data_IF_434388565712
#
_entry.id   IF_434388565712
#
_cell.length_a   1.000
_cell.length_b   1.000
_cell.length_c   1.000
_cell.angle_alpha   90.00
_cell.angle_beta   90.00
_cell.angle_gamma   90.00
#
_symmetry.space_group_name_H-M   'P 1'
#
loop_
_entity.id
_entity.type
_entity.pdbx_description
1 polymer ?
#
# COMPACT_ATOMS: atom_id res chain seq x y z
N UNK A 1 26.45 -7.70 9.89
CA UNK A 1 25.34 -7.29 11.06
C UNK A 1 24.36 -7.76 11.00
N UNK A 2 23.08 -7.14 9.97
CA UNK A 2 21.86 -7.38 9.72
C UNK A 2 21.79 -9.13 8.83
N UNK A 3 22.47 -10.03 8.64
CA UNK A 3 22.30 -10.82 7.99
C UNK A 3 22.64 -12.08 9.19
N UNK A 4 23.68 -11.39 9.88
CA UNK A 4 23.65 -12.52 11.68
C UNK A 4 22.62 -12.37 12.08
N UNK A 5 21.87 -11.24 12.19
CA UNK A 5 20.53 -11.42 12.78
C UNK A 5 19.44 -12.18 12.20
N UNK A 6 19.30 -11.98 11.11
CA UNK A 6 18.56 -12.61 10.48
C UNK A 6 18.63 -14.09 9.77
N UNK A 7 19.93 -14.55 10.20
CA UNK A 7 20.15 -15.86 10.38
C UNK A 7 19.99 -16.32 12.01
N UNK A 8 20.05 -15.54 12.94
CA UNK A 8 19.91 -16.17 14.27
C UNK A 8 18.20 -16.23 14.72
N UNK A 9 17.29 -15.29 13.60
CA UNK A 9 16.01 -15.10 13.84
C UNK A 9 15.52 -15.83 12.95
N UNK A 10 15.48 -15.63 11.39
CA UNK A 10 14.53 -16.43 10.72
C UNK A 10 15.11 -17.23 9.46
N UNK A 11 16.11 -17.91 10.36
CA UNK A 11 16.69 -19.45 10.10
C UNK A 11 17.23 -19.23 8.45
N UNK A 12 18.46 -20.11 7.78
CA UNK A 12 19.55 -19.34 6.69
C UNK A 12 18.38 -19.89 5.33
N UNK A 13 17.66 -20.61 5.14
CA UNK A 13 16.80 -20.78 3.86
C UNK A 13 15.16 -20.07 4.66
N UNK A 14 14.67 -19.53 5.36
CA UNK A 14 13.64 -19.10 5.94
C UNK A 14 12.30 -18.62 4.78
N UNK A 15 11.79 -19.27 4.38
CA UNK A 15 10.59 -18.55 3.09
C UNK A 15 10.04 -17.13 4.03
N UNK A 16 10.55 -15.93 3.65
CA UNK A 16 9.93 -14.60 3.84
C UNK A 16 8.39 -14.35 4.26
N UNK A 17 7.86 -15.38 2.87
CA UNK A 17 6.28 -15.12 2.71
C UNK A 17 5.36 -15.49 3.99
N UNK A 18 5.91 -16.52 4.78
CA UNK A 18 5.74 -17.59 5.62
C UNK A 18 5.13 -16.18 6.72
N UNK A 19 3.79 -16.22 7.29
CA UNK A 19 3.38 -14.89 8.27
C UNK A 19 4.08 -14.92 9.55
N UNK A 20 4.65 -16.33 9.98
CA UNK A 20 5.35 -16.66 11.45
C UNK A 20 6.80 -16.12 10.97
N UNK A 21 7.09 -16.27 9.96
CA UNK A 21 8.53 -16.02 9.73
C UNK A 21 9.02 -14.16 9.64
N UNK A 22 7.85 -13.54 8.53
CA UNK A 22 7.14 -12.13 8.57
C UNK A 22 7.13 -11.45 9.96
N UNK A 23 6.66 -12.23 10.80
CA UNK A 23 6.03 -11.45 12.38
C UNK A 23 7.78 -11.59 13.14
N UNK A 24 8.30 -12.61 13.25
CA UNK A 24 9.70 -12.77 13.43
C UNK A 24 10.86 -11.45 13.18
N UNK A 25 10.94 -11.56 11.86
CA UNK A 25 11.34 -10.27 11.56
C UNK A 25 11.03 -9.11 12.10
N UNK A 26 9.68 -8.85 11.78
CA UNK A 26 9.14 -7.61 12.53
C UNK A 26 9.16 -6.79 13.97
N UNK A 27 9.20 -8.34 14.95
CA UNK A 27 9.79 -8.47 16.32
C UNK A 27 10.82 -8.13 16.57
N UNK A 28 12.30 -8.74 15.93
CA UNK A 28 13.56 -8.55 15.64
C UNK A 28 13.66 -6.98 15.69
N UNK A 29 12.82 -6.60 14.49
CA UNK A 29 12.86 -4.87 14.04
C UNK A 29 12.70 -3.92 15.35
N UNK A 30 11.63 -4.22 16.14
CA UNK A 30 11.33 -3.69 16.66
C UNK A 30 12.18 -3.25 18.13
N UNK A 31 12.38 -4.77 18.31
CA UNK A 31 13.45 -4.91 19.37
C UNK A 31 15.06 -4.37 19.55
N UNK A 32 15.13 -4.66 17.99
CA UNK A 32 16.45 -3.98 18.09
C UNK A 32 16.70 -2.10 17.65
N UNK A 33 15.02 -1.54 17.47
CA UNK A 33 15.08 -0.04 17.53
C UNK A 33 14.84 0.03 18.93
N UNK A 34 14.18 -0.27 19.95
CA UNK A 34 14.00 -0.30 21.39
C UNK A 34 15.26 -0.58 21.95
N UNK A 35 16.41 -1.37 21.73
CA UNK A 35 17.65 -0.98 22.21
C UNK A 35 18.03 -0.61 22.14
N UNK A 36 18.30 0.23 20.46
CA UNK A 36 19.56 1.14 19.53
C UNK A 36 19.14 2.56 20.84
N UNK A 37 17.77 3.01 20.34
CA UNK A 37 17.38 3.89 21.05
C UNK A 37 17.11 4.28 22.15
N UNK A 38 16.59 3.32 23.36
CA UNK A 38 17.92 3.35 24.75
C UNK A 38 18.93 3.83 24.89
N UNK A 39 19.70 2.92 24.22
CA UNK A 39 20.98 3.36 24.67
C UNK A 39 21.60 4.39 24.43
N UNK A 40 20.68 5.14 22.48
CA UNK A 40 21.00 6.25 22.55
C UNK A 40 20.34 7.64 23.58
N UNK A 41 19.81 7.36 24.08
CA UNK A 41 19.02 8.21 25.20
C UNK A 41 20.21 8.12 26.10
N UNK A 42 20.43 7.22 27.11
CA UNK A 42 21.29 6.51 27.87
C UNK A 42 22.77 7.29 28.19
N UNK A 43 23.06 7.51 26.82
CA UNK A 43 24.68 7.67 26.63
C UNK A 43 24.35 9.48 26.06
N UNK A 44 23.28 9.88 25.36
CA UNK A 44 23.23 11.61 25.33
C UNK A 44 22.83 12.14 26.68
N UNK A 45 22.01 11.33 28.09
CA UNK A 45 21.45 12.08 28.75
C UNK A 45 22.47 11.71 29.74
N UNK A 46 23.79 10.90 29.78
CA UNK A 46 24.90 11.23 30.24
C UNK A 46 25.73 11.89 29.93
N UNK A 47 26.05 12.05 29.03
CA UNK A 47 26.63 13.52 27.96
C UNK A 47 26.37 14.83 27.97
N UNK A 48 25.29 14.78 28.43
CA UNK A 48 24.51 16.24 28.53
C UNK A 48 24.36 16.36 29.98
N UNK A 49 23.95 15.44 30.81
CA UNK A 49 24.20 15.65 32.02
C UNK A 49 25.95 16.84 32.33
N UNK A 50 26.88 15.75 32.17
CA UNK A 50 28.21 15.53 32.38
C UNK A 50 28.53 16.94 32.01
N UNK A 51 27.92 17.75 30.00
CA UNK A 51 28.41 18.85 29.77
C UNK A 51 28.02 19.75 29.94
N UNK A 52 26.65 19.98 30.94
CA UNK A 52 25.73 20.75 30.97
C UNK A 52 24.75 21.78 30.31
N UNK A 53 24.51 20.38 29.29
CA UNK A 53 24.07 21.20 27.31
C UNK A 53 22.48 20.74 27.44
N UNK A 54 21.96 21.73 27.53
CA UNK A 54 20.26 21.40 27.53
C UNK A 54 20.00 21.08 26.03
N UNK A 55 20.63 21.25 25.03
CA UNK A 55 20.46 20.49 23.56
C UNK A 55 20.92 19.57 23.34
N UNK A 56 21.82 18.93 23.94
CA UNK A 56 22.24 17.20 24.37
C UNK A 56 21.00 16.61 25.23
N UNK A 57 20.86 17.26 25.75
CA UNK A 57 19.40 16.78 27.32
C UNK A 57 17.91 16.50 25.81
N UNK A 58 17.91 17.35 25.33
CA UNK A 58 16.60 17.72 24.32
C UNK A 58 16.97 16.21 23.27
N UNK A 59 17.96 16.17 22.76
CA UNK A 59 18.05 15.03 21.63
C UNK A 59 18.24 13.76 22.26
N UNK A 60 18.64 13.59 23.64
CA UNK A 60 18.17 12.63 24.37
C UNK A 60 16.91 12.01 24.36
N UNK A 61 15.95 13.02 25.29
CA UNK A 61 14.52 13.27 24.65
C UNK A 61 14.28 12.52 23.89
N UNK A 62 14.76 13.29 22.28
CA UNK A 62 14.04 12.57 20.97
C UNK A 62 14.30 11.17 20.78
N UNK A 63 15.53 10.44 21.29
CA UNK A 63 15.62 9.41 21.00
C UNK A 63 14.69 8.30 22.12
N UNK A 64 14.28 8.74 23.30
CA UNK A 64 12.98 8.04 23.98
C UNK A 64 12.21 8.14 23.25
N UNK A 65 11.61 8.95 22.59
CA UNK A 65 10.12 8.86 21.55
C UNK A 65 10.83 8.12 20.49
N UNK A 66 11.90 8.04 20.14
CA UNK A 66 11.92 7.07 19.21
C UNK A 66 11.87 5.13 19.56
N UNK A 67 12.52 5.24 20.95
CA UNK A 67 11.91 3.90 21.17
C UNK A 67 10.66 3.79 21.50
N UNK A 68 9.89 4.96 21.86
CA UNK A 68 8.19 4.57 21.94
C UNK A 68 7.54 4.49 20.68
N UNK A 69 8.35 4.97 19.70
CA UNK A 69 7.51 4.50 17.59
C UNK A 69 7.87 3.05 17.78
N UNK A 70 9.36 2.61 18.26
CA UNK A 70 9.85 0.97 17.70
C UNK A 70 8.87 0.29 19.17
N UNK A 71 8.35 0.54 20.38
CA UNK A 71 7.55 -0.43 20.60
C UNK A 71 6.00 -0.35 20.17
N UNK A 72 5.20 0.83 19.53
CA UNK A 72 4.36 1.08 18.75
C UNK A 72 4.46 -0.45 16.96
N UNK A 73 5.57 -0.09 16.78
CA UNK A 73 5.54 -1.25 15.57
C UNK A 73 5.81 -2.60 16.03
N UNK A 74 6.53 -2.92 17.20
CA UNK A 74 6.39 -4.31 18.21
C UNK A 74 4.90 -4.99 18.36
N UNK A 75 4.55 -3.51 18.85
CA UNK A 75 2.65 -4.23 19.49
C UNK A 75 2.48 -4.24 17.99
N UNK A 76 2.29 -3.67 17.25
CA UNK A 76 1.53 -3.55 15.65
C UNK A 76 2.02 -5.28 15.14
N UNK A 77 2.95 -5.74 14.95
CA UNK A 77 3.43 -6.58 14.49
C UNK A 77 2.77 -7.76 15.24
N UNK A 78 2.94 -7.66 16.91
CA UNK A 78 2.03 -8.81 17.74
C UNK A 78 0.37 -9.25 17.90
N UNK A 79 -0.12 -7.89 16.90
CA UNK A 79 -1.25 -7.80 16.80
C UNK A 79 -1.62 -8.62 15.52
N UNK A 80 -0.75 -7.78 14.31
CA UNK A 80 -1.60 -8.21 13.33
C UNK A 80 -1.12 -9.86 13.20
N UNK A 81 -0.53 -10.27 14.45
CA UNK A 81 -0.28 -12.29 14.23
C UNK A 81 -1.67 -13.27 14.93
N UNK A 82 -2.91 -12.49 14.93
CA UNK A 82 -3.66 -12.94 16.23
C UNK A 82 -4.33 -13.35 14.92
N UNK A 83 -4.75 -14.65 15.17
CA UNK A 83 -6.13 -15.07 14.27
C UNK A 83 -7.04 -14.82 13.79
N UNK A 84 -7.98 -15.19 12.71
CA UNK A 84 -8.96 -14.51 12.75
C UNK A 84 -9.76 -14.88 14.20
N UNK A 85 -11.21 -13.95 14.68
CA UNK A 85 -11.88 -14.65 15.72
C UNK A 85 -13.34 -14.07 15.04
N UNK A 86 -14.41 -14.17 15.94
CA UNK A 86 -16.01 -13.73 15.70
C UNK A 86 -16.04 -12.31 15.67
N UNK A 87 -15.24 -11.30 15.75
CA UNK A 87 -15.31 -9.96 15.43
C UNK A 87 -14.60 -9.35 14.69
N UNK A 88 -13.37 -10.46 14.27
CA UNK A 88 -12.61 -9.76 13.07
C UNK A 88 -12.41 -11.16 12.60
N UNK A 89 -13.56 -11.48 11.47
CA UNK A 89 -13.40 -12.97 10.75
C UNK A 89 -12.43 -13.00 9.47
N UNK A 90 -11.96 -12.17 8.91
CA UNK A 90 -10.61 -11.50 8.07
C UNK A 90 -9.25 -11.58 8.89
N UNK A 91 -9.18 -11.52 9.93
CA UNK A 91 -7.92 -11.56 10.66
C UNK A 91 -7.73 -10.12 11.49
N UNK A 92 -6.43 -10.24 11.72
CA UNK A 92 -6.01 -8.88 12.72
C UNK A 92 -4.79 -8.79 11.55
N UNK A 93 -4.18 -8.68 10.51
CA UNK A 93 -2.89 -8.32 9.93
C UNK A 93 -3.05 -6.46 9.34
N UNK A 94 -4.63 -5.74 9.54
CA UNK A 94 -4.22 -4.88 9.36
C UNK A 94 -4.38 -3.75 10.41
N UNK A 95 -3.65 -4.34 11.48
CA UNK A 95 -3.06 -3.98 12.36
C UNK A 95 -1.49 -3.33 12.42
N UNK A 96 -0.88 -3.48 11.33
CA UNK A 96 -0.06 -3.38 10.81
C UNK A 96 -0.04 -1.96 10.28
N UNK A 97 -0.95 -1.56 9.65
CA UNK A 97 -1.26 -0.59 8.64
C UNK A 97 -1.60 0.63 9.87
N UNK A 98 -2.87 0.46 10.60
CA UNK A 98 -2.48 1.36 11.90
C UNK A 98 -1.55 1.56 12.70
N UNK A 99 -0.35 0.35 12.94
CA UNK A 99 0.72 0.73 13.38
C UNK A 99 1.48 1.89 12.56
N UNK A 100 1.65 1.60 11.82
CA UNK A 100 2.06 2.19 10.45
C UNK A 100 1.38 4.14 10.54
N UNK A 101 0.30 3.99 10.66
CA UNK A 101 0.03 5.02 10.59
C UNK A 101 0.17 5.78 12.23
N UNK A 102 0.22 5.24 13.31
CA UNK A 102 0.05 5.57 14.78
C UNK A 102 1.49 6.34 14.71
N UNK A 103 2.60 5.51 13.78
CA UNK A 103 4.34 6.42 13.79
C UNK A 103 4.40 7.45 12.78
N UNK A 104 3.47 7.17 11.72
CA UNK A 104 3.31 8.89 11.29
C UNK A 104 2.75 9.75 12.25
N UNK A 105 1.99 9.84 12.44
CA UNK A 105 1.35 10.83 13.61
C UNK A 105 2.07 11.01 14.58
N UNK A 106 3.05 10.66 15.30
CA UNK A 106 4.08 10.95 16.14
C UNK A 106 5.26 11.72 15.21
N UNK A 107 5.73 11.17 13.74
CA UNK A 107 6.46 12.03 13.07
C UNK A 107 5.79 13.42 12.72
N UNK A 108 4.45 13.34 12.50
CA UNK A 108 4.13 15.04 12.16
C UNK A 108 3.77 15.46 13.47
N UNK A 109 3.71 15.17 14.58
CA UNK A 109 3.90 15.85 15.89
C UNK A 109 5.45 16.29 16.25
N UNK A 110 6.41 15.46 16.09
CA UNK A 110 7.77 16.28 15.83
C UNK A 110 8.22 16.85 15.19
N UNK A 111 7.62 16.55 13.88
CA UNK A 111 8.00 17.63 13.05
C UNK A 111 7.27 19.23 13.26
N UNK A 112 6.36 19.15 13.99
CA UNK A 112 5.46 20.38 14.41
C UNK A 112 6.43 20.87 15.12
N UNK A 113 6.74 20.09 16.49
CA UNK A 113 7.44 20.77 16.99
C UNK A 113 8.27 21.54 17.13
N UNK A 114 9.46 20.65 15.90
CA UNK A 114 10.77 21.08 15.44
C UNK A 114 10.39 22.49 14.67
N UNK A 115 9.23 22.03 14.01
CA UNK A 115 9.06 23.77 13.39
C UNK A 115 8.49 24.99 14.33
N UNK A 116 8.07 24.66 15.53
CA UNK A 116 7.94 25.58 16.20
C UNK A 116 8.81 26.33 16.95
N UNK A 117 9.90 25.31 17.59
CA UNK A 117 11.21 25.77 18.03
C UNK A 117 12.11 25.96 17.36
N UNK A 118 12.42 25.90 16.18
CA UNK A 118 12.88 26.77 14.83
C UNK A 118 12.42 27.76 14.62
N UNK A 119 11.09 28.24 14.74
CA UNK A 119 10.61 29.79 14.23
C UNK A 119 11.22 30.32 15.60
N UNK A 120 11.13 29.96 16.97
CA UNK A 120 11.29 30.59 18.27
C UNK A 120 12.38 30.77 18.01
N UNK A 121 13.70 30.24 17.40
CA UNK A 121 15.05 30.48 17.44
C UNK A 121 15.40 31.37 16.12
N UNK A 122 14.37 31.68 15.25
CA UNK A 122 14.43 32.58 14.17
C UNK A 122 14.27 34.00 14.81
N UNK A 123 13.16 33.67 15.96
CA UNK A 123 12.81 35.59 16.69
C UNK A 123 13.66 35.47 18.03
N UNK A 124 14.52 35.07 18.43
CA UNK A 124 15.26 34.52 19.72
C UNK A 124 16.27 33.98 19.33
N UNK A 125 17.67 34.43 18.83
CA UNK A 125 18.45 33.45 18.47
C UNK A 125 19.51 33.32 19.42
N UNK A 126 19.18 32.05 19.62
CA UNK A 126 20.75 31.36 20.89
C UNK A 126 21.94 30.72 20.49
N UNK A 127 23.13 30.95 21.02
CA UNK A 127 24.38 30.33 20.58
C UNK A 127 24.30 29.13 21.10
N UNK A 128 24.62 28.20 20.16
CA UNK A 128 25.08 27.03 20.66
C UNK A 128 26.53 26.92 20.74
N UNK A 129 26.79 25.91 21.90
CA UNK A 129 27.99 25.67 22.41
C UNK A 129 28.19 24.73 22.42
N UNK A 130 29.38 24.23 21.17
CA UNK A 130 29.51 22.90 21.18
C UNK A 130 31.14 22.70 21.06
N UNK A 131 31.23 21.63 21.98
CA UNK A 131 32.99 21.25 22.50
C UNK A 131 32.87 19.46 21.60
N UNK A 132 34.31 19.50 21.23
CA UNK A 132 34.71 18.48 20.56
C UNK A 132 33.89 16.61 21.28
N UNK A 133 33.62 17.07 22.68
CA UNK A 133 32.75 16.12 22.63
C UNK A 133 31.33 15.64 22.16
N UNK A 134 30.84 16.99 22.11
CA UNK A 134 29.22 16.79 21.69
C UNK A 134 29.40 16.31 20.01
N UNK A 135 30.52 16.80 19.22
CA UNK A 135 30.64 16.46 18.19
C UNK A 135 30.37 15.10 18.07
N UNK A 136 31.36 14.47 18.66
CA UNK A 136 31.79 13.14 18.93
C UNK A 136 30.50 12.39 19.17
N UNK A 137 29.96 12.69 19.95
CA UNK A 137 28.72 12.11 20.42
C UNK A 137 27.69 12.36 19.22
N UNK A 138 27.10 13.26 18.31
CA UNK A 138 26.39 13.64 17.54
C UNK A 138 26.74 13.01 16.09
N UNK A 139 28.26 12.79 16.38
CA UNK A 139 28.60 11.88 14.77
C UNK A 139 28.22 10.59 14.81
N UNK A 140 28.63 9.90 16.10
CA UNK A 140 28.13 9.00 17.12
C UNK A 140 26.58 8.09 16.52
N UNK A 141 26.13 9.36 17.02
CA UNK A 141 24.55 8.93 16.69
C UNK A 141 24.04 9.02 15.64
N UNK A 142 24.17 9.84 14.67
CA UNK A 142 24.06 9.85 12.85
C UNK A 142 24.56 8.23 12.62
N UNK A 143 26.07 7.77 13.18
CA UNK A 143 26.28 6.02 12.46
C UNK A 143 25.05 5.33 12.97
N UNK A 144 24.69 5.35 13.91
CA UNK A 144 24.04 4.75 14.25
C UNK A 144 22.44 4.63 13.82
N UNK A 145 21.58 5.65 13.39
CA UNK A 145 20.46 6.16 13.19
C UNK A 145 20.85 5.64 11.51
N UNK A 146 21.91 6.21 10.80
CA UNK A 146 22.04 5.57 9.52
C UNK A 146 22.22 4.07 9.31
N UNK A 147 22.31 3.39 10.11
CA UNK A 147 22.63 2.00 10.35
C UNK A 147 21.31 1.45 10.36
N UNK A 148 20.28 1.78 11.75
CA UNK A 148 18.75 1.58 11.24
C UNK A 148 18.05 1.65 10.76
N UNK A 149 18.62 3.17 9.60
CA UNK A 149 17.67 3.23 8.88
C UNK A 149 17.95 2.32 7.63
N UNK A 150 19.18 1.66 7.27
CA UNK A 150 19.59 0.97 6.07
C UNK A 150 18.99 -0.95 6.92
N UNK A 151 19.13 -1.01 8.31
CA UNK A 151 18.42 -1.89 9.00
C UNK A 151 16.97 -2.32 8.58
N UNK A 152 16.28 -1.17 9.05
CA UNK A 152 15.00 -0.94 8.73
C UNK A 152 14.20 -1.37 7.44
N UNK A 153 14.83 -0.52 6.17
CA UNK A 153 14.36 -0.51 4.93
C UNK A 153 15.09 -1.76 3.91
N UNK A 154 16.08 -2.87 4.53
CA UNK A 154 16.37 -3.60 4.44
C UNK A 154 15.22 -5.08 4.71
N UNK A 155 15.41 -4.82 5.69
CA UNK A 155 14.13 -5.69 6.40
C UNK A 155 12.43 -5.28 6.21
N UNK A 156 12.43 -4.02 5.44
CA UNK A 156 10.90 -3.35 5.01
C UNK A 156 10.61 -3.90 3.76
N UNK A 157 11.49 -3.63 2.94
CA UNK A 157 11.28 -4.50 2.02
C UNK A 157 11.34 -6.07 1.62
N UNK A 158 12.20 -6.73 2.65
CA UNK A 158 12.05 -8.16 2.26
C UNK A 158 10.59 -8.63 2.70
N UNK A 159 10.13 -7.87 3.88
CA UNK A 159 8.56 -8.60 4.18
C UNK A 159 7.91 -7.91 3.35
N UNK A 160 7.77 -6.50 2.76
CA UNK A 160 7.05 -6.06 2.15
C UNK A 160 6.45 -5.02 3.46
N UNK A 161 6.91 -3.96 4.28
CA UNK A 161 6.42 -3.73 6.20
C UNK A 161 6.32 -2.14 5.71
N UNK A 162 4.98 -1.62 5.69
CA UNK A 162 4.56 -0.11 5.67
C UNK A 162 5.12 0.20 7.15
N UNK A 163 5.05 -0.55 8.11
CA UNK A 163 5.91 0.01 9.33
C UNK A 163 7.06 -0.11 9.82
N UNK A 164 7.74 -0.64 9.00
CA UNK A 164 9.34 -0.64 8.68
C UNK A 164 9.78 0.30 7.76
N UNK A 165 9.09 0.28 6.85
CA UNK A 165 9.78 1.48 6.07
C UNK A 165 8.91 3.43 6.98
N UNK A 166 7.96 2.90 7.33
CA UNK A 166 7.83 4.12 8.59
C UNK A 166 9.03 4.55 9.31
N UNK A 167 9.66 3.04 10.00
CA UNK A 167 10.39 3.35 10.84
C UNK A 167 11.78 3.85 10.15
N UNK A 168 12.29 3.43 9.07
CA UNK A 168 13.54 3.48 8.11
C UNK A 168 13.15 5.58 8.06
N UNK A 169 12.42 5.69 7.38
CA UNK A 169 11.78 7.44 7.44
C UNK A 169 11.79 8.10 9.11
N UNK A 170 11.85 7.67 9.74
CA UNK A 170 11.59 8.36 10.92
C UNK A 170 13.34 8.05 11.30
N UNK A 171 13.98 7.23 11.34
CA UNK A 171 15.49 7.14 11.45
C UNK A 171 16.52 7.89 10.75
N UNK A 172 15.97 7.98 9.35
CA UNK A 172 16.34 8.98 7.91
C UNK A 172 16.34 10.35 8.16
N UNK A 173 14.86 10.88 8.94
CA UNK A 173 14.56 12.08 9.64
C UNK A 173 15.85 12.67 11.09
N UNK A 174 15.96 11.82 11.80
CA UNK A 174 16.46 12.22 12.71
C UNK A 174 18.18 12.33 12.17
N UNK A 175 18.69 11.32 11.13
CA UNK A 175 20.08 11.76 10.91
C UNK A 175 19.85 12.88 10.27
N UNK A 176 19.18 13.34 9.18
CA UNK A 176 18.78 14.56 8.74
C UNK A 176 19.22 15.75 10.11
N UNK A 177 18.24 15.57 10.61
CA UNK A 177 18.14 16.95 11.84
C UNK A 177 19.44 16.75 12.39
N UNK A 178 19.79 15.54 13.14
CA UNK A 178 21.18 15.72 14.11
C UNK A 178 22.49 16.34 13.10
N UNK A 179 22.12 15.70 11.34
CA UNK A 179 23.19 16.26 10.40
C UNK A 179 23.20 17.89 10.55
N UNK A 180 22.01 18.37 10.30
CA UNK A 180 21.77 19.50 10.02
C UNK A 180 21.68 20.89 11.18
N UNK A 181 21.73 20.19 12.70
CA UNK A 181 22.30 20.90 13.78
C UNK A 181 23.95 21.21 14.14
N UNK A 182 24.37 19.55 13.70
CA UNK A 182 25.70 19.70 13.60
C UNK A 182 26.60 20.92 12.57
N UNK A 183 26.24 20.64 11.05
CA UNK A 183 26.91 21.49 9.95
C UNK A 183 26.43 22.80 10.49
N UNK A 184 24.65 23.20 10.84
CA UNK A 184 24.97 24.47 11.47
C UNK A 184 25.44 25.15 12.42
N UNK A 185 26.26 24.08 13.60
CA UNK A 185 26.54 24.63 14.81
C UNK A 185 28.46 25.09 14.20
N UNK A 186 28.60 23.78 13.57
CA UNK A 186 29.64 24.23 12.66
C UNK A 186 30.17 25.74 11.82
N UNK A 187 29.25 25.73 11.00
CA UNK A 187 28.83 27.23 10.28
C UNK A 187 28.96 28.17 11.59
N UNK A 188 28.57 27.85 11.66
CA UNK A 188 28.35 29.67 13.99
C UNK A 188 29.41 29.31 14.18
N UNK A 189 30.29 28.74 14.39
CA UNK A 189 31.41 28.74 14.90
C UNK A 189 32.78 29.16 13.95
N UNK A 190 32.37 29.19 12.54
CA UNK A 190 33.30 29.64 11.74
C UNK A 190 32.71 30.90 11.25
N UNK A 191 31.89 31.12 11.44
CA UNK A 191 31.32 32.59 10.36
C UNK A 191 30.57 33.46 11.29
N UNK A 192 30.26 33.08 13.11
CA UNK A 192 29.57 33.60 13.82
C UNK A 192 27.94 34.05 13.02
N UNK A 193 27.54 33.29 11.87
CA UNK A 193 26.01 33.59 11.47
C UNK A 193 25.90 32.47 12.35
N UNK A 194 24.20 33.23 12.55
CA UNK A 194 23.69 32.23 13.53
C UNK A 194 22.23 31.84 12.62
N UNK A 195 22.84 30.90 11.60
CA UNK A 195 21.84 29.61 10.56
C UNK A 195 20.88 28.46 11.07
N UNK A 196 21.64 27.73 13.05
CA UNK A 196 20.52 26.97 13.25
C UNK A 196 18.93 26.71 12.62
N UNK A 197 18.31 28.09 13.28
CA UNK A 197 17.32 28.25 13.04
C UNK A 197 16.48 28.04 11.63
N UNK A 198 17.32 28.82 10.71
CA UNK A 198 16.56 28.45 9.63
C UNK A 198 16.59 26.97 8.57
N UNK A 199 17.84 26.61 9.07
CA UNK A 199 18.25 24.78 8.90
C UNK A 199 17.21 23.93 9.49
N UNK A 200 16.86 24.10 11.25
CA UNK A 200 16.04 23.50 11.31
C UNK A 200 14.45 23.58 11.07
N UNK A 201 14.29 24.76 10.28
CA UNK A 201 12.58 25.38 10.27
C UNK A 201 12.65 24.30 8.26
N UNK A 202 14.09 24.24 7.58
CA UNK A 202 13.88 23.82 6.32
C UNK A 202 13.72 22.00 6.51
N UNK A 203 14.42 21.40 7.56
CA UNK A 203 13.98 20.51 7.90
C UNK A 203 12.77 19.64 8.74
N UNK A 204 12.28 20.78 9.50
CA UNK A 204 11.20 20.65 9.62
C UNK A 204 9.60 20.18 8.84
N UNK A 205 10.00 21.11 7.78
CA UNK A 205 8.85 21.08 6.85
C UNK A 205 9.27 19.64 5.52
N UNK A 206 10.71 19.83 5.84
CA UNK A 206 10.96 18.32 4.89
C UNK A 206 10.38 17.06 6.04
N UNK A 207 10.25 16.89 7.20
CA UNK A 207 10.06 15.97 8.09
C UNK A 207 8.50 15.97 7.76
N UNK A 208 7.29 17.28 7.83
CA UNK A 208 6.06 17.42 7.84
C UNK A 208 5.96 16.77 6.92
N UNK A 209 6.01 17.36 5.46
CA UNK A 209 5.74 16.12 3.79
C UNK A 209 6.22 14.74 4.13
N UNK A 210 7.16 14.08 4.89
CA UNK A 210 7.61 13.18 4.90
C UNK A 210 6.12 12.19 5.60
N UNK A 211 5.88 12.76 6.91
CA UNK A 211 5.25 12.56 7.79
C UNK A 211 3.52 12.21 7.01
N UNK A 212 3.40 13.04 6.19
CA UNK A 212 1.82 13.80 4.92
C UNK A 212 2.27 12.32 4.25
N UNK A 213 3.17 12.11 3.74
CA UNK A 213 3.03 11.16 2.63
C UNK A 213 3.35 9.26 2.86
N UNK A 214 3.69 9.44 4.48
CA UNK A 214 3.61 8.28 5.07
C UNK A 214 2.07 7.75 5.57
N UNK A 215 1.58 9.00 6.28
CA UNK A 215 0.02 8.73 6.40
C UNK A 215 -0.77 8.33 5.28
N UNK A 216 -0.65 9.01 4.12
CA UNK A 216 -1.38 9.01 2.75
C UNK A 216 -1.07 7.49 2.61
N UNK A 217 0.23 6.67 2.85
CA UNK A 217 0.42 5.49 2.17
C UNK A 217 -0.20 4.36 2.61
N UNK A 218 -0.25 4.83 4.63
CA UNK A 218 -0.68 3.83 5.48
C UNK A 218 -1.67 3.96 5.16
N UNK A 219 -2.54 4.70 5.12
CA UNK A 219 -4.42 4.82 5.12
C UNK A 219 -4.64 4.11 3.50
N UNK A 220 -4.11 4.07 3.01
CA UNK A 220 -4.30 3.95 1.22
C UNK A 220 -5.02 2.42 1.18
N UNK A 221 -4.30 1.50 1.76
CA UNK A 221 -4.54 0.15 1.63
C UNK A 221 -5.73 0.14 3.16
N UNK A 222 -6.01 0.71 3.70
CA UNK A 222 -7.48 0.88 4.36
C UNK A 222 -8.11 1.57 4.10
N UNK A 223 -8.23 2.08 3.42
CA UNK A 223 -9.56 2.76 2.51
C UNK A 223 -9.67 1.66 1.38
N UNK A 224 -9.28 0.68 0.85
CA UNK A 224 -9.32 -0.39 -0.57
C UNK A 224 -8.49 0.18 -1.42
N UNK A 225 -7.20 0.35 -1.70
CA UNK A 225 -6.51 0.65 -2.92
C UNK A 225 -6.17 -0.26 -3.96
N UNK A 226 -6.08 0.02 -4.93
CA UNK A 226 -6.27 -0.69 -6.43
C UNK A 226 -5.28 -1.71 -6.14
N UNK A 227 -5.12 -2.81 -6.68
CA UNK A 227 -4.37 -3.95 -6.60
C UNK A 227 -3.59 -3.65 -7.81
N UNK A 228 -2.35 -4.63 -7.15
CA UNK A 228 -1.11 -3.93 -8.12
C UNK A 228 -0.96 -4.60 -9.51
N UNK A 229 -1.37 -4.27 -10.72
CA UNK A 229 -1.36 -4.56 -12.03
C UNK A 229 -0.60 -5.97 -12.40
N UNK A 230 1.00 -6.10 -11.63
CA UNK A 230 1.54 -7.55 -11.91
C UNK A 230 0.84 -8.55 -10.90
N UNK A 231 -0.19 -8.67 -9.88
CA UNK A 231 -0.89 -9.63 -9.07
C UNK A 231 -2.27 -9.79 -9.95
N UNK A 232 -3.05 -8.70 -10.85
CA UNK A 232 -3.84 -8.68 -11.25
C UNK A 232 -4.09 -9.63 -12.82
N UNK A 233 -2.69 -9.07 -13.39
CA UNK A 233 -2.49 -9.78 -14.56
C UNK A 233 -1.83 -11.65 -14.43
N UNK A 234 -1.08 -11.71 -13.09
CA UNK A 234 -1.09 -13.15 -12.84
C UNK A 234 -2.59 -13.84 -12.34
N UNK A 235 -3.44 -13.29 -11.85
CA UNK A 235 -4.84 -13.87 -11.19
C UNK A 235 -5.58 -13.76 -13.05
N UNK A 236 -5.53 -13.17 -13.82
CA UNK A 236 -6.07 -13.17 -15.20
C UNK A 236 -5.73 -14.24 -15.57
N UNK A 237 -4.17 -14.47 -15.64
CA UNK A 237 -3.43 -15.30 -16.14
C UNK A 237 -3.96 -16.63 -15.99
N UNK A 238 -4.13 -16.76 -14.69
CA UNK A 238 -3.73 -17.91 -13.99
C UNK A 238 -5.44 -18.67 -14.63
N UNK A 239 -6.24 -17.65 -14.23
CA UNK A 239 -8.06 -18.08 -14.96
C UNK A 239 -8.05 -18.49 -16.18
N UNK A 240 -7.23 -17.39 -17.01
CA UNK A 240 -7.14 -18.15 -18.17
C UNK A 240 -6.62 -19.47 -18.83
N UNK A 241 -6.16 -19.79 -17.68
CA UNK A 241 -4.84 -21.34 -18.04
C UNK A 241 -5.74 -22.44 -18.21
N UNK A 242 -6.67 -22.53 -17.60
CA UNK A 242 -7.90 -23.26 -17.97
C UNK A 242 -8.38 -23.14 -19.46
N UNK A 243 -8.72 -23.89 -20.03
CA UNK A 243 -9.15 -24.56 -21.86
C UNK A 243 -10.35 -24.18 -21.55
N UNK A 244 -11.14 -24.51 -20.63
CA UNK A 244 -12.93 -24.35 -20.64
C UNK A 244 -13.58 -22.90 -20.06
N UNK A 245 -12.80 -22.30 -19.67
CA UNK A 245 -12.86 -20.57 -19.48
C UNK A 245 -12.16 -19.80 -20.54
N UNK A 246 -13.95 -18.91 -20.92
CA UNK A 246 -13.80 -18.45 -22.54
C UNK A 246 -13.26 -17.23 -22.59
N UNK A 247 -13.70 -16.72 -21.23
CA UNK A 247 -13.19 -15.10 -20.23
C UNK A 247 -12.99 -15.16 -19.20
N UNK A 248 -12.94 -13.96 -18.83
CA UNK A 248 -13.06 -13.47 -17.43
C UNK A 248 -13.45 -11.76 -17.34
N UNK A 249 -14.36 -11.62 -15.92
CA UNK A 249 -14.35 -10.01 -15.92
C UNK A 249 -14.57 -9.94 -14.42
N UNK A 250 -15.09 -8.14 -14.16
CA UNK A 250 -15.11 -7.70 -12.72
C UNK A 250 -13.96 -8.51 -11.82
N UNK A 251 -12.61 -8.54 -12.34
CA UNK A 251 -12.05 -8.84 -11.28
C UNK A 251 -12.10 -7.80 -10.09
N UNK A 252 -12.11 -7.78 -8.79
CA UNK A 252 -11.90 -7.36 -7.62
C UNK A 252 -10.94 -8.14 -6.40
N UNK A 253 -10.27 -7.28 -5.91
CA UNK A 253 -9.14 -7.69 -5.02
C UNK A 253 -9.34 -6.98 -3.40
N UNK A 254 -9.92 -7.51 -2.51
CA UNK A 254 -9.44 -7.16 -1.52
C UNK A 254 -8.63 -7.42 -0.20
N UNK A 255 -7.84 -6.05 0.42
CA UNK A 255 -6.21 -6.27 1.17
C UNK A 255 -6.98 -6.14 2.84
N UNK A 256 -6.83 -7.16 3.44
CA UNK A 256 -7.36 -7.29 4.39
C UNK A 256 -5.76 -7.37 5.46
N UNK A 257 -4.81 -6.55 4.91
CA UNK A 257 -3.62 -6.87 5.24
C UNK A 257 -2.39 -7.57 4.74
N UNK A 258 -0.83 -7.55 5.34
CA UNK A 258 -0.08 -8.19 4.53
C UNK A 258 -0.63 -10.01 4.51
N UNK A 259 -0.61 -10.82 3.50
CA UNK A 259 -0.55 -11.82 3.66
C UNK A 259 -1.90 -12.96 3.64
N UNK A 260 -2.83 -11.46 3.98
CA UNK A 260 -4.50 -11.70 4.06
C UNK A 260 -5.24 -10.98 2.63
N UNK A 261 -5.77 -11.70 1.62
CA UNK A 261 -6.05 -11.23 0.08
C UNK A 261 -7.22 -11.97 -0.22
N UNK A 262 -8.06 -11.25 -0.09
CA UNK A 262 -9.66 -12.16 -1.09
C UNK A 262 -9.71 -11.05 -2.03
N UNK A 263 -10.49 -12.14 -3.13
CA UNK A 263 -10.78 -12.03 -4.66
C UNK A 263 -11.96 -12.16 -4.90
N UNK A 264 -12.98 -11.74 -5.84
CA UNK A 264 -13.72 -12.14 -6.63
C UNK A 264 -13.48 -12.27 -8.15
N UNK A 265 -14.34 -12.87 -9.06
CA UNK A 265 -14.15 -12.87 -10.51
C UNK A 265 -14.81 -13.32 -11.02
N UNK A 266 -15.66 -12.99 -12.23
CA UNK A 266 -16.34 -13.65 -13.35
C UNK A 266 -15.71 -14.21 -14.14
N UNK A 267 -16.55 -16.00 -14.40
CA UNK A 267 -15.93 -16.44 -15.29
C UNK A 267 -16.89 -16.78 -16.66
N UNK A 268 -16.62 -16.58 -17.92
CA UNK A 268 -17.24 -17.50 -18.74
C UNK A 268 -16.73 -18.81 -19.19
N UNK A 269 -17.96 -19.56 -18.94
CA UNK A 269 -17.87 -20.55 -19.63
C UNK A 269 -19.24 -21.12 -20.44
N UNK A 270 -19.08 -22.00 -21.74
CA UNK A 270 -20.12 -22.33 -22.55
C UNK A 270 -21.17 -22.78 -21.84
N UNK A 271 -22.14 -22.63 -22.04
CA UNK A 271 -23.78 -22.88 -21.47
C UNK A 271 -24.10 -24.52 -21.59
N UNK A 272 -23.45 -24.91 -22.76
CA UNK A 272 -23.33 -26.10 -22.89
C UNK A 272 -22.52 -27.06 -22.02
N UNK A 273 -21.45 -26.71 -21.32
CA UNK A 273 -20.96 -27.83 -20.28
C UNK A 273 -22.15 -28.41 -19.19
N UNK A 274 -21.51 -29.08 -19.08
CA UNK A 274 -22.43 -29.67 -17.48
C UNK A 274 -22.07 -28.91 -16.19
N UNK A 275 -23.19 -28.31 -15.67
CA UNK A 275 -22.76 -27.45 -14.16
C UNK A 275 -21.64 -28.31 -13.49
N UNK A 276 -22.09 -29.20 -13.12
CA UNK A 276 -21.63 -30.29 -12.00
C UNK A 276 -19.76 -30.18 -12.19
N UNK A 277 -19.14 -29.88 -13.90
CA UNK A 277 -18.23 -30.53 -13.97
C UNK A 277 -17.48 -28.97 -14.59
N UNK A 278 -18.07 -28.17 -14.51
CA UNK A 278 -17.69 -26.33 -14.29
C UNK A 278 -17.71 -25.99 -13.18
N UNK A 279 -18.54 -27.03 -11.85
CA UNK A 279 -18.72 -26.32 -10.45
C UNK A 279 -17.24 -26.91 -9.77
N UNK A 280 -16.38 -28.20 -10.63
CA UNK A 280 -15.45 -28.92 -10.14
C UNK A 280 -14.22 -28.01 -10.50
N UNK A 281 -14.19 -27.53 -11.87
CA UNK A 281 -13.42 -26.56 -12.28
C UNK A 281 -12.88 -25.56 -11.58
N UNK A 282 -14.05 -24.64 -11.18
CA UNK A 282 -13.82 -23.74 -10.59
C UNK A 282 -13.52 -23.80 -8.58
N UNK A 283 -13.85 -25.26 -8.08
CA UNK A 283 -13.56 -25.03 -6.66
C UNK A 283 -12.18 -25.68 -7.08
N UNK A 284 -11.33 -26.66 -8.18
CA UNK A 284 -10.20 -26.45 -8.38
C UNK A 284 -9.43 -25.19 -7.92
N UNK A 285 -9.93 -24.31 -9.17
CA UNK A 285 -8.94 -23.23 -9.46
C UNK A 285 -8.47 -22.30 -8.02
N UNK A 286 -10.15 -21.92 -7.52
CA UNK A 286 -10.16 -21.45 -5.99
C UNK A 286 -9.13 -22.34 -4.85
N UNK A 287 -9.38 -23.24 -5.07
CA UNK A 287 -8.16 -24.30 -3.93
C UNK A 287 -6.54 -24.05 -4.50
N UNK A 288 -6.54 -24.19 -5.61
CA UNK A 288 -4.95 -23.98 -6.35
C UNK A 288 -4.53 -22.31 -6.05
N UNK A 289 -5.68 -21.70 -6.11
CA UNK A 289 -5.19 -20.08 -5.88
C UNK A 289 -4.66 -19.68 -4.63
N UNK A 290 -5.57 -20.35 -3.51
CA UNK A 290 -5.20 -20.32 -2.07
C UNK A 290 -3.87 -20.86 -1.94
N UNK A 291 -3.61 -22.31 -2.35
CA UNK A 291 -2.39 -22.59 -2.27
C UNK A 291 -1.51 -22.02 -3.02
N UNK A 292 -1.06 -22.06 -4.47
CA UNK A 292 0.00 -21.18 -5.17
C UNK A 292 0.01 -20.04 -4.72
N UNK A 293 -0.99 -19.08 -4.70
CA UNK A 293 -1.14 -17.16 -4.46
C UNK A 293 -1.23 -16.81 -3.19
N UNK A 294 -1.78 -17.74 -2.25
CA UNK A 294 -1.97 -17.02 -0.77
C UNK A 294 -3.37 -15.98 -1.24
N UNK A 295 -4.42 -16.41 -1.69
CA UNK A 295 -5.65 -15.50 -2.48
C UNK A 295 -6.62 -16.34 -1.69
N UNK A 296 -7.35 -16.23 -1.20
CA UNK A 296 -8.73 -16.44 -1.44
C UNK A 296 -9.66 -16.07 -2.39
N UNK A 297 -9.71 -16.71 -3.27
CA UNK A 297 -10.66 -16.45 -4.49
C UNK A 297 -11.97 -17.20 -4.18
N UNK A 298 -12.88 -16.30 -4.93
CA UNK A 298 -14.62 -17.20 -5.12
C UNK A 298 -15.29 -16.35 -6.78
N UNK A 299 -15.31 -17.28 -7.40
CA UNK A 299 -15.07 -17.38 -9.19
C UNK A 299 -16.97 -17.41 -9.19
N UNK A 300 -17.44 -16.10 -9.50
CA UNK A 300 -18.78 -16.22 -9.82
C UNK A 300 -18.39 -16.98 -11.61
N UNK A 301 -19.64 -18.17 -11.82
CA UNK A 301 -19.98 -18.88 -12.89
C UNK A 301 -20.72 -18.37 -14.13
N UNK A 302 -20.64 -17.69 -15.25
CA UNK A 302 -21.25 -17.12 -16.05
C UNK A 302 -21.45 -18.22 -17.52
N UNK A 303 -22.52 -18.75 -17.53
CA UNK A 303 -23.13 -19.49 -18.93
C UNK A 303 -23.17 -18.50 -19.86
N UNK A 304 -22.30 -18.71 -21.09
CA UNK A 304 -22.09 -17.96 -22.36
C UNK A 304 -22.32 -18.62 -23.23
N UNK A 305 -23.43 -18.15 -24.43
CA UNK A 305 -24.01 -18.39 -25.93
C UNK A 305 -22.44 -18.52 -26.28
N UNK A 306 -22.23 -19.62 -27.01
CA UNK A 306 -21.46 -20.14 -28.13
C UNK A 306 -21.77 -20.66 -29.23
N UNK A 307 -21.23 -20.45 -30.19
CA UNK A 307 -21.50 -20.83 -31.82
C UNK A 307 -23.11 -19.83 -32.21
N UNK A 308 -22.97 -19.19 -31.92
CA UNK A 308 -24.46 -18.66 -32.82
C UNK A 308 -23.73 -17.45 -33.28
N UNK A 309 -23.43 -17.22 -34.76
CA UNK A 309 -23.15 -16.69 -35.64
C UNK A 309 -23.50 -14.99 -35.53
N UNK A 310 -25.27 -14.90 -35.26
CA UNK A 310 -26.28 -13.75 -35.63
C UNK A 310 -25.42 -12.98 -33.69
N UNK A 311 -26.00 -13.75 -32.35
CA UNK A 311 -25.38 -13.23 -31.36
C UNK A 311 -23.41 -12.68 -31.39
N UNK A 312 -22.94 -13.27 -31.89
CA UNK A 312 -21.37 -12.99 -32.61
C UNK A 312 -21.14 -11.58 -33.35
N UNK A 313 -22.18 -11.69 -33.88
CA UNK A 313 -22.23 -10.68 -34.74
C UNK A 313 -22.79 -9.41 -34.14
N UNK A 314 -23.65 -9.48 -33.65
CA UNK A 314 -24.14 -8.58 -32.92
C UNK A 314 -23.15 -7.65 -31.83
N UNK A 315 -22.93 -8.71 -30.55
CA UNK A 315 -21.81 -8.54 -29.78
C UNK A 315 -20.79 -7.90 -30.58
N UNK A 316 -20.07 -8.05 -31.70
CA UNK A 316 -18.94 -7.43 -32.54
C UNK A 316 -19.55 -5.77 -32.71
N UNK A 317 -20.56 -5.75 -33.27
CA UNK A 317 -21.21 -4.78 -33.57
C UNK A 317 -20.91 -4.02 -32.73
N UNK A 318 -22.13 -4.21 -31.63
CA UNK A 318 -21.68 -3.08 -30.25
C UNK A 318 -20.61 -2.84 -29.83
N UNK A 319 -19.79 -3.68 -29.58
CA UNK A 319 -18.23 -3.65 -29.53
C UNK A 319 -17.49 -2.73 -30.16
N UNK A 320 -17.75 -2.73 -31.56
CA UNK A 320 -17.31 -1.38 -32.59
C UNK A 320 -17.60 -0.21 -32.37
N UNK A 321 -18.90 -0.22 -32.04
CA UNK A 321 -19.34 1.06 -31.69
C UNK A 321 -19.64 1.84 -30.17
N UNK A 322 -18.81 1.00 -29.81
CA UNK A 322 -18.79 1.56 -28.08
C UNK A 322 -17.21 1.90 -28.11
N UNK A 323 -16.35 1.40 -28.43
CA UNK A 323 -14.88 1.81 -28.70
C UNK A 323 -14.55 2.35 -29.75
N UNK A 324 -15.19 2.96 -30.57
CA UNK A 324 -15.24 4.16 -31.48
C UNK A 324 -15.58 5.21 -30.74
N UNK A 325 -16.53 5.42 -29.61
CA UNK A 325 -16.50 6.45 -29.04
C UNK A 325 -15.44 6.61 -27.75
N UNK A 326 -14.93 5.65 -27.25
CA UNK A 326 -14.06 5.71 -26.20
C UNK A 326 -13.46 4.39 -26.18
N UNK A 327 -12.00 3.22 -26.89
CA UNK A 327 -11.13 2.66 -26.46
C UNK A 327 -11.04 1.61 -25.31
N UNK A 328 -11.63 2.24 -24.32
CA UNK A 328 -11.27 1.25 -23.23
C UNK A 328 -12.75 1.11 -22.56
N UNK A 329 -13.83 1.43 -23.53
CA UNK A 329 -14.98 0.81 -23.38
C UNK A 329 -14.96 -0.66 -23.87
N UNK A 330 -15.47 -1.74 -23.11
CA UNK A 330 -15.74 -2.86 -22.97
C UNK A 330 -17.01 -3.72 -22.70
N UNK A 331 -17.35 -4.83 -23.18
CA UNK A 331 -18.81 -5.34 -23.04
C UNK A 331 -18.25 -6.44 -22.33
N UNK A 332 -19.34 -7.11 -21.61
CA UNK A 332 -19.43 -8.38 -21.20
C UNK A 332 -20.70 -9.21 -21.06
N UNK A 333 -20.89 -10.39 -20.64
CA UNK A 333 -22.00 -11.06 -20.47
C UNK A 333 -22.94 -10.31 -21.71
N UNK A 334 -22.86 -10.69 -22.80
CA UNK A 334 -23.80 -10.39 -23.64
C UNK A 334 -24.60 -11.62 -23.54
N UNK A 335 -25.78 -10.77 -24.10
CA UNK A 335 -26.85 -11.71 -24.55
C UNK A 335 -28.12 -11.46 -25.11
N UNK A 336 -28.67 -12.36 -26.45
CA UNK A 336 -29.70 -12.11 -27.10
C UNK A 336 -30.61 -12.70 -26.76
N UNK A 337 -31.60 -11.73 -26.43
CA UNK A 337 -33.48 -12.58 -26.07
C UNK A 337 -34.29 -12.29 -27.24
N UNK A 338 -34.21 -12.90 -28.14
CA UNK A 338 -35.76 -13.07 -28.82
C UNK A 338 -36.90 -12.87 -28.30
N UNK A 339 -37.53 -11.61 -29.07
CA UNK A 339 -39.04 -11.14 -28.67
C UNK A 339 -39.66 -11.22 -29.89
N UNK A 340 -40.81 -11.09 -29.95
CA UNK A 340 -41.74 -11.44 -30.71
C UNK A 340 -41.82 -10.54 -31.92
N UNK A 341 -41.58 -9.01 -31.65
CA UNK A 341 -41.31 -7.52 -32.35
C UNK A 341 -39.98 -7.57 -32.22
N UNK A 342 -39.15 -7.47 -31.46
CA UNK A 342 -37.68 -6.97 -31.07
C UNK A 342 -36.89 -7.88 -30.37
N UNK A 343 -35.70 -7.68 -30.93
CA UNK A 343 -34.58 -8.70 -29.73
C UNK A 343 -34.15 -7.63 -29.02
N UNK A 344 -34.05 -8.36 -27.20
CA UNK A 344 -33.22 -7.31 -26.25
C UNK A 344 -31.71 -8.15 -26.70
N UNK A 345 -30.95 -6.75 -26.28
CA UNK A 345 -29.76 -6.56 -26.48
C UNK A 345 -29.34 -6.80 -25.01
N UNK A 346 -28.93 -7.96 -24.12
CA UNK A 346 -28.71 -7.28 -22.66
C UNK A 346 -27.06 -7.92 -22.77
N UNK A 347 -26.50 -6.85 -22.48
CA UNK A 347 -24.93 -6.77 -21.54
C UNK A 347 -24.63 -5.39 -20.93
N UNK A 348 -23.61 -5.73 -20.26
CA UNK A 348 -22.65 -4.72 -19.45
C UNK A 348 -21.58 -4.44 -19.86
N UNK A 349 -21.36 -2.82 -19.40
CA UNK A 349 -20.10 -2.32 -20.39
C UNK A 349 -19.40 -1.68 -18.78
N UNK A 350 -18.25 -2.22 -19.21
CA UNK A 350 -17.27 -1.49 -18.32
C UNK A 350 -17.05 0.03 -18.10
N UNK A 351 -16.82 0.33 -17.79
CA UNK A 351 -17.03 2.06 -17.37
C UNK A 351 -15.98 2.57 -17.36
N UNK A 352 -14.83 3.17 -17.52
CA UNK A 352 -13.95 3.58 -16.84
C UNK A 352 -14.35 4.91 -15.60
N UNK A 353 -13.90 5.10 -14.36
CA UNK A 353 -13.89 6.08 -13.66
C UNK A 353 -14.09 7.80 -14.20
N UNK A 354 -14.14 7.80 -14.92
CA UNK A 354 -13.41 9.42 -15.26
C UNK A 354 -14.89 9.41 -16.38
N UNK A 355 -15.15 8.65 -17.11
CA UNK A 355 -16.81 8.07 -17.53
C UNK A 355 -17.81 8.08 -16.89
N UNK A 356 -17.89 8.02 -15.57
CA UNK A 356 -19.24 7.92 -14.55
C UNK A 356 -19.72 9.58 -14.80
N UNK A 357 -20.81 9.29 -14.90
CA UNK A 357 -22.11 10.51 -15.69
C UNK A 357 -22.18 10.25 -16.61
N UNK A 358 -21.65 9.90 -17.85
CA UNK A 358 -21.49 9.77 -19.35
C UNK A 358 -22.92 8.32 -19.43
N UNK A 359 -23.22 7.69 -18.78
CA UNK A 359 -23.84 6.60 -18.80
C UNK A 359 -25.26 6.65 -20.20
N UNK A 360 -26.15 7.89 -19.91
CA UNK A 360 -26.91 7.96 -20.54
C UNK A 360 -26.97 8.55 -22.38
N UNK A 361 -25.12 9.45 -22.24
CA UNK A 361 -24.83 10.19 -23.24
C UNK A 361 -24.44 8.58 -24.13
N UNK A 362 -23.90 7.97 -23.38
CA UNK A 362 -22.97 6.16 -24.19
C UNK A 362 -24.41 5.56 -24.96
N UNK A 363 -25.48 5.41 -23.97
CA UNK A 363 -26.62 4.41 -24.49
C UNK A 363 -27.34 5.06 -25.56
N UNK A 364 -27.63 6.08 -25.75
CA UNK A 364 -27.89 7.12 -26.92
C UNK A 364 -27.62 7.01 -28.02
N UNK A 365 -25.93 7.00 -27.78
CA UNK A 365 -24.94 7.22 -29.26
C UNK A 365 -25.21 5.70 -29.38
N UNK A 366 -24.93 4.42 -28.82
CA UNK A 366 -25.37 3.29 -29.52
C UNK A 366 -26.69 3.12 -29.69
N UNK A 367 -27.49 3.61 -29.59
CA UNK A 367 -29.14 3.65 -30.25
C UNK A 367 -29.16 4.00 -31.00
N UNK A 368 -28.32 5.31 -31.59
CA UNK A 368 -28.50 6.13 -32.86
C UNK A 368 -27.60 5.38 -33.69
N UNK A 369 -26.78 4.75 -33.57
CA UNK A 369 -25.58 4.09 -34.70
C UNK A 369 -26.22 2.97 -34.63
N UNK A 370 -26.93 1.60 -33.66
CA UNK A 370 -27.93 0.58 -34.32
C UNK A 370 -28.75 0.44 -35.06
N UNK A 371 -29.78 1.80 -35.15
CA UNK A 371 -30.53 2.86 -35.64
C UNK A 371 -30.45 3.04 -37.11
N UNK A 372 -29.30 3.81 -37.15
CA UNK A 372 -28.48 3.75 -38.90
C UNK A 372 -28.38 3.00 -39.50
N UNK A 373 -27.42 1.53 -38.72
CA UNK A 373 -27.19 0.41 -39.18
C UNK A 373 -28.20 -0.65 -39.76
N UNK A 374 -29.24 -0.24 -39.83
CA UNK A 374 -30.50 -0.74 -40.02
C UNK A 374 -30.99 -1.91 -38.63
N UNK A 375 -31.14 -1.92 -37.77
CA UNK A 375 -30.88 -3.18 -36.69
C UNK A 375 -32.20 -2.04 -35.41
N UNK A 376 -32.86 -1.21 -36.03
CA UNK A 376 -34.45 -0.94 -35.35
C UNK A 376 -35.55 -1.78 -34.54
N UNK A 377 -35.01 -3.01 -34.56
CA UNK A 377 -35.75 -3.87 -33.67
C UNK A 377 -34.98 -4.14 -32.63
N UNK A 378 -33.83 -3.99 -32.81
CA UNK A 378 -32.95 -4.82 -31.76
C UNK A 378 -33.13 -3.09 -30.52
N UNK A 379 -33.50 -3.95 -29.01
CA UNK A 379 -33.38 -3.09 -27.59
C UNK A 379 -32.23 -3.32 -27.08
N UNK A 380 -31.45 -2.16 -26.52
CA UNK A 380 -30.68 -2.31 -25.14
C UNK A 380 -30.76 -2.42 -24.24
N UNK A 381 -30.50 -3.22 -23.39
CA UNK A 381 -30.48 -3.30 -21.66
C UNK A 381 -29.08 -3.23 -20.73
N UNK A 382 -28.25 -2.36 -21.08
CA UNK A 382 -27.54 -2.05 -20.74
C UNK A 382 -27.31 -1.90 -18.98
N UNK A 383 -26.11 -2.39 -18.35
CA UNK A 383 -25.47 -2.41 -16.74
C UNK A 383 -24.39 -1.14 -17.42
N UNK A 384 -24.02 -0.48 -16.37
CA UNK A 384 -22.75 0.12 -16.33
C UNK A 384 -22.05 -0.32 -14.93
N UNK A 385 -20.84 -0.49 -15.39
CA UNK A 385 -20.56 -1.46 -13.97
C UNK A 385 -18.93 -0.24 -14.12
N UNK A 386 -18.94 0.91 -13.04
CA UNK A 386 -17.60 1.59 -12.66
C UNK A 386 -16.54 0.20 -12.37
N UNK A 387 -15.24 0.46 -13.62
CA UNK A 387 -14.50 -0.38 -13.45
C UNK A 387 -13.51 0.23 -12.77
N UNK A 388 -12.42 0.28 -11.75
CA UNK A 388 -11.70 1.20 -10.86
C UNK A 388 -10.31 1.15 -11.56
N UNK A 389 -10.28 -0.23 -11.76
CA UNK A 389 -8.91 -0.41 -13.34
C UNK A 389 -9.53 -1.20 -14.88
N UNK A 390 -8.19 -0.04 -15.71
CA UNK A 390 -8.82 -0.02 -17.18
C UNK A 390 -7.55 -1.13 -17.44
N UNK A 391 -7.89 -1.72 -18.24
CA UNK A 391 -7.29 -3.58 -18.87
C UNK A 391 -6.55 -2.98 -20.18
#
# INVERSE_FOLDING_TARGET
MTQLLLMIFAGKNADVQEPKIRSSIGKLSGTVGIVCNILLFAIKLAAGILAGSVSILADALNNLSDATSSVVTLLGFKLAERPADDHHPYGHARYEYLSGLAVAAMILVIGFELAKSSAEKLLHPETVVFTAVTVSILAASIGIKVWLMVFYKKLGNMIGSQTLEAAAIDSRNDCMTTAAVLAAGLVERITNWQVDGLTGLAVAIFILYSGCRLAKDTVSPLLGEATDPQLRGKLADFVESNPKVLGHHDLMVHDYGPGRRFASLHVEMDKNEDPLLCHEIIDEMERECLKNHGIHLVIHYDPVVTGDPEQERMRTLVETILRVRDRRLSIHDFRMVPGRKNTNLIFDVALPMDLQGEEESIRKALEEALNELGEKHCHTVITFDAVPYLE
#
